data_IF_709959388880
#
_entry.id   IF_709959388880
#
_cell.length_a   1.000
_cell.length_b   1.000
_cell.length_c   1.000
_cell.angle_alpha   90.00
_cell.angle_beta   90.00
_cell.angle_gamma   90.00
#
_symmetry.space_group_name_H-M   'P 1'
#
loop_
_entity.id
_entity.type
_entity.pdbx_description
1 polymer ?
#
# COMPACT_ATOMS: atom_id res chain seq x y z
N UNK A 1 22.69 -4.13 -11.98
CA UNK A 1 21.01 -4.18 -10.88
C UNK A 1 20.86 -4.88 -9.38
N UNK A 2 21.34 -6.10 -9.30
CA UNK A 2 21.34 -6.29 -7.90
C UNK A 2 21.88 -6.30 -6.95
N UNK A 3 23.46 -4.99 -6.93
CA UNK A 3 23.93 -5.26 -6.28
C UNK A 3 23.29 -3.76 -5.41
N UNK A 4 22.54 -2.71 -6.19
CA UNK A 4 21.59 -1.78 -5.58
C UNK A 4 20.88 -2.02 -5.46
N UNK A 5 19.61 -2.94 -5.22
CA UNK A 5 18.49 -3.46 -4.55
C UNK A 5 18.73 -4.48 -3.36
N UNK A 6 19.86 -5.10 -3.21
CA UNK A 6 20.13 -5.97 -2.39
C UNK A 6 21.19 -5.92 -1.31
N UNK A 7 22.18 -4.79 -1.24
CA UNK A 7 23.27 -4.43 -0.80
C UNK A 7 23.47 -4.32 0.77
N UNK A 8 22.21 -3.99 1.46
CA UNK A 8 22.65 -3.59 2.46
C UNK A 8 20.82 -3.58 3.58
N UNK A 9 20.66 -4.85 3.89
CA UNK A 9 18.94 -4.83 4.29
C UNK A 9 18.03 -4.35 3.57
N UNK A 10 18.07 -3.74 2.56
CA UNK A 10 17.11 -3.02 1.55
C UNK A 10 15.82 -3.33 1.03
N UNK A 11 16.17 -4.92 0.81
CA UNK A 11 15.21 -5.60 -0.10
C UNK A 11 14.53 -6.27 1.08
N UNK A 12 14.19 -6.15 2.47
CA UNK A 12 13.65 -6.49 3.49
C UNK A 12 12.15 -5.38 3.11
N UNK A 13 13.11 -4.25 3.70
CA UNK A 13 11.95 -2.53 3.21
C UNK A 13 11.09 -2.60 2.12
N UNK A 14 11.86 -3.07 1.08
CA UNK A 14 11.42 -2.94 -0.30
C UNK A 14 10.17 -3.85 -0.27
N UNK A 15 10.55 -5.65 -0.46
CA UNK A 15 9.23 -5.84 0.18
C UNK A 15 7.65 -5.57 1.01
N UNK A 16 8.01 -5.10 2.63
CA UNK A 16 7.29 -4.63 3.13
C UNK A 16 6.33 -3.37 2.58
N UNK A 17 7.15 -2.40 1.79
CA UNK A 17 6.67 -1.45 1.28
C UNK A 17 5.89 -2.19 -0.29
N UNK A 18 5.96 -3.23 -0.91
CA UNK A 18 5.34 -3.94 -1.91
C UNK A 18 4.05 -4.60 -1.20
N UNK A 19 4.22 -5.16 0.01
CA UNK A 19 3.02 -5.83 0.55
C UNK A 19 2.10 -5.07 1.17
N UNK A 20 2.61 -3.43 1.83
CA UNK A 20 1.71 -2.62 1.46
C UNK A 20 1.01 -2.14 0.40
N UNK A 21 1.49 -1.57 -0.80
CA UNK A 21 0.73 -1.63 -1.48
C UNK A 21 -0.08 -2.67 -2.19
N UNK A 22 0.10 -3.55 -2.71
CA UNK A 22 -0.42 -5.00 -2.92
C UNK A 22 -1.60 -4.90 -1.79
N UNK A 23 -1.73 -4.67 -0.28
CA UNK A 23 -2.82 -4.65 0.56
C UNK A 23 -3.35 -3.58 -0.13
N UNK A 24 -2.96 -2.20 -0.40
CA UNK A 24 -3.80 -1.11 -0.68
C UNK A 24 -4.59 -1.63 -1.94
N UNK A 25 -4.18 -2.45 -3.26
CA UNK A 25 -5.35 -2.70 -4.31
C UNK A 25 -5.54 -3.36 -4.11
N UNK A 26 -5.92 -4.36 -2.92
CA UNK A 26 -6.46 -5.64 -2.68
C UNK A 26 -7.71 -4.78 -1.62
N UNK A 27 -7.55 -3.91 -0.76
CA UNK A 27 -8.67 -2.98 -0.25
C UNK A 27 -9.58 -2.18 -1.01
N UNK A 28 -8.81 -1.77 -2.29
CA UNK A 28 -9.24 -1.04 -3.68
C UNK A 28 -10.81 -2.12 -4.10
N UNK A 29 -10.44 -3.24 -4.29
CA UNK A 29 -10.78 -4.27 -5.10
C UNK A 29 -11.92 -4.81 -3.95
N UNK A 30 -12.01 -4.77 -2.36
CA UNK A 30 -12.83 -4.85 -1.71
C UNK A 30 -13.96 -3.85 -1.60
N UNK A 31 -13.97 -2.58 -1.99
CA UNK A 31 -14.30 -1.75 -1.59
C UNK A 31 -15.94 -1.94 -2.44
N UNK A 32 -16.38 -2.23 -4.06
CA UNK A 32 -17.29 -2.55 -4.42
C UNK A 32 -18.26 -3.61 -4.47
N UNK A 33 -17.36 -4.92 -3.46
CA UNK A 33 -17.81 -6.02 -2.74
C UNK A 33 -18.81 -5.54 -1.66
N UNK A 34 -18.29 -4.50 -0.22
CA UNK A 34 -18.72 -4.19 0.37
C UNK A 34 -20.05 -3.24 -0.14
N UNK A 35 -20.10 -2.57 -0.83
CA UNK A 35 -20.85 -1.33 -1.19
C UNK A 35 -22.11 -2.63 -1.60
N UNK A 36 -21.78 -3.56 -2.30
CA UNK A 36 -22.97 -4.52 -3.05
C UNK A 36 -23.54 -5.43 -1.70
N UNK A 37 -22.92 -5.53 -1.01
CA UNK A 37 -23.56 -6.13 0.61
C UNK A 37 -24.49 -4.92 1.37
N UNK A 38 -23.94 -3.74 0.70
CA UNK A 38 -24.66 -2.76 1.98
C UNK A 38 -26.21 -2.48 1.16
N UNK A 39 -25.86 -2.54 -0.56
CA UNK A 39 -26.90 -2.14 -1.56
C UNK A 39 -27.90 -3.83 -0.96
N UNK A 40 -27.80 -4.56 -0.87
CA UNK A 40 -28.38 -5.94 -0.93
C UNK A 40 -29.05 -6.30 0.12
N UNK A 41 -28.33 -5.58 1.76
CA UNK A 41 -28.32 -6.88 2.79
C UNK A 41 -28.88 -5.02 3.65
N UNK A 42 -28.90 -3.48 3.71
CA UNK A 42 -29.23 -2.50 4.09
C UNK A 42 -30.70 -1.95 3.38
N UNK A 43 -30.02 -1.59 1.99
CA UNK A 43 -31.00 -1.00 1.29
C UNK A 43 -32.41 -1.85 1.00
N UNK A 44 -31.60 -2.93 0.16
CA UNK A 44 -32.55 -3.92 0.15
C UNK A 44 -33.68 -4.18 0.81
N UNK A 45 -33.74 -4.88 2.28
CA UNK A 45 -34.51 -4.80 3.46
C UNK A 45 -34.97 -4.10 4.06
N UNK A 46 -34.11 -2.61 3.97
CA UNK A 46 -34.55 -1.52 4.64
C UNK A 46 -34.39 -1.63 6.06
N UNK A 47 -32.95 -2.13 6.44
CA UNK A 47 -32.58 -2.74 7.93
C UNK A 47 -31.87 -1.76 8.25
N UNK A 48 -31.90 -1.11 9.50
CA UNK A 48 -31.12 0.24 9.68
C UNK A 48 -29.93 -0.65 10.62
N UNK A 49 -29.84 -1.98 11.31
CA UNK A 49 -28.91 -2.30 12.04
C UNK A 49 -27.96 -3.15 10.94
N UNK A 50 -28.52 -3.48 10.36
CA UNK A 50 -27.48 -4.32 8.79
C UNK A 50 -26.48 -2.49 8.35
N UNK A 51 -27.06 -1.45 8.02
CA UNK A 51 -26.85 -0.93 7.86
C UNK A 51 -25.55 -0.25 8.39
N UNK A 52 -25.52 0.49 10.00
CA UNK A 52 -24.88 0.40 10.81
C UNK A 52 -23.66 -0.13 10.41
N UNK A 53 -23.10 -1.53 10.54
CA UNK A 53 -22.71 -2.39 10.84
C UNK A 53 -21.50 -2.81 9.25
N UNK A 54 -22.28 -2.37 8.38
CA UNK A 54 -22.13 -2.16 7.25
C UNK A 54 -20.85 -1.23 6.97
N UNK A 55 -21.62 -0.02 7.33
CA UNK A 55 -20.85 1.75 7.25
C UNK A 55 -19.69 1.14 8.60
N UNK A 56 -19.65 0.84 9.73
CA UNK A 56 -18.68 0.46 10.36
C UNK A 56 -17.19 -0.50 9.39
N UNK A 57 -17.96 -1.50 8.84
CA UNK A 57 -17.02 -2.40 8.34
C UNK A 57 -16.46 -1.90 7.06
N UNK A 58 -17.01 -0.82 6.67
CA UNK A 58 -16.72 0.08 5.25
C UNK A 58 -15.50 1.34 5.88
N UNK A 59 -16.14 1.85 7.09
CA UNK A 59 -14.66 2.69 7.74
C UNK A 59 -13.55 1.42 7.93
N UNK A 60 -13.63 1.08 8.45
CA UNK A 60 -12.53 -0.47 8.74
C UNK A 60 -11.76 -0.31 7.31
N UNK A 61 -12.59 -1.00 6.33
CA UNK A 61 -12.36 -0.76 4.71
C UNK A 61 -10.95 0.26 4.25
N UNK A 62 -12.04 1.74 5.11
CA UNK A 62 -10.94 2.91 4.40
C UNK A 62 -9.92 3.09 5.16
N UNK A 63 -9.71 2.58 6.95
CA UNK A 63 -8.72 2.64 7.60
C UNK A 63 -7.70 1.57 6.73
N UNK A 64 -7.73 0.19 6.33
CA UNK A 64 -6.81 -0.36 6.26
C UNK A 64 -6.23 0.33 4.72
N UNK A 65 -7.14 1.30 4.11
CA UNK A 65 -6.35 1.56 2.66
C UNK A 65 -5.85 2.65 2.82
N UNK A 66 -5.84 3.39 3.64
CA UNK A 66 -5.08 4.42 4.58
C UNK A 66 -3.51 3.88 5.03
N UNK A 67 -3.92 2.91 6.07
CA UNK A 67 -2.15 2.31 6.73
C UNK A 67 -1.64 1.62 5.69
N UNK A 68 -2.13 0.98 4.92
CA UNK A 68 -1.57 0.43 3.62
C UNK A 68 -0.51 1.26 2.66
N UNK A 69 -1.31 2.23 2.41
CA UNK A 69 -0.72 3.11 1.54
C UNK A 69 0.64 4.52 2.38
N UNK A 70 0.11 4.23 3.37
CA UNK A 70 0.97 5.23 4.32
C UNK A 70 2.24 4.45 4.64
N UNK A 71 2.07 3.43 5.20
CA UNK A 71 3.57 1.96 5.11
C UNK A 71 3.97 1.97 3.77
N UNK A 72 3.50 1.98 2.64
CA UNK A 72 4.35 1.99 1.37
C UNK A 72 5.21 2.97 1.13
N UNK A 73 4.04 4.06 1.54
CA UNK A 73 4.78 5.05 1.31
C UNK A 73 6.00 5.47 1.97
N UNK A 74 5.94 5.31 3.19
CA UNK A 74 6.70 5.70 3.63
C UNK A 74 8.13 5.08 4.07
N UNK A 75 8.14 3.30 3.56
CA UNK A 75 9.37 2.77 3.67
C UNK A 75 10.04 3.22 1.99
N UNK A 76 9.16 3.72 0.86
CA UNK A 76 9.65 3.41 -0.13
C UNK A 76 10.37 4.64 -0.50
N UNK A 77 9.96 5.93 0.47
CA UNK A 77 10.53 7.36 0.14
C UNK A 77 11.83 7.42 0.25
N UNK A 78 12.32 5.83 1.57
CA UNK A 78 13.51 6.01 2.49
C UNK A 78 14.29 5.33 1.81
N UNK A 79 13.69 4.42 0.80
CA UNK A 79 14.45 3.62 -0.20
C UNK A 79 14.84 4.14 -0.83
N UNK A 80 13.99 4.70 -1.77
CA UNK A 80 14.70 5.53 -3.01
C UNK A 80 15.33 7.13 -3.01
N UNK A 81 15.73 7.42 -1.97
CA UNK A 81 16.73 8.59 -1.28
C UNK A 81 18.25 7.95 -1.43
N UNK A 82 17.84 6.82 -0.11
CA UNK A 82 19.35 6.04 -0.33
C UNK A 82 20.08 5.44 -1.93
N UNK A 83 18.98 4.78 -2.40
CA UNK A 83 19.02 4.21 -3.93
C UNK A 83 19.15 5.36 -4.86
N UNK A 84 18.96 6.27 -5.07
CA UNK A 84 19.36 7.36 -5.99
C UNK A 84 20.34 8.29 -6.18
N UNK A 85 20.91 8.13 -4.13
CA UNK A 85 22.66 8.67 -4.05
C UNK A 85 23.50 7.41 -4.37
N UNK A 86 23.28 5.90 -3.74
CA UNK A 86 24.10 5.22 -4.51
C UNK A 86 24.53 5.62 -6.08
N UNK A 87 23.30 5.26 -6.88
CA UNK A 87 22.97 5.50 -7.75
C UNK A 87 23.95 6.18 -8.69
N UNK A 88 23.59 7.73 -8.07
CA UNK A 88 24.77 9.03 -8.62
C UNK A 88 25.64 8.62 -8.06
N UNK A 89 26.50 8.63 -7.57
CA UNK A 89 27.67 7.95 -7.31
C UNK A 89 28.87 7.07 -7.94
N UNK A 90 27.67 5.72 -8.02
CA UNK A 90 28.26 4.75 -9.31
C UNK A 90 28.40 4.96 -10.25
N UNK A 91 27.25 6.49 -10.89
CA UNK A 91 27.40 7.46 -11.68
C UNK A 91 28.54 8.06 -12.23
N UNK A 92 28.60 8.51 -11.12
CA UNK A 92 29.89 9.95 -11.37
C UNK A 92 31.16 8.79 -11.64
N UNK A 93 31.37 7.82 -10.83
CA UNK A 93 32.53 7.04 -10.38
C UNK A 93 32.68 6.50 -11.60
N UNK A 94 31.72 6.23 -12.75
CA UNK A 94 32.25 5.62 -14.26
C UNK A 94 32.20 6.57 -15.10
N UNK A 95 31.56 8.37 -14.79
CA UNK A 95 31.85 9.03 -15.77
C UNK A 95 33.38 9.74 -15.43
N UNK A 96 34.07 9.53 -14.62
CA UNK A 96 35.78 10.11 -14.38
C UNK A 96 36.31 8.74 -14.14
N UNK A 97 36.14 7.61 -14.90
CA UNK A 97 36.55 6.73 -15.01
C UNK A 97 36.78 7.16 -17.23
#
# INVERSE_FOLDING_TARGET
MRLATSGSGRGGRLALAGAGFAGHQVAEALVPVLLGLVVDRAIGRSDPGALLGLLGALAALFAALILCWRTGSRLTTGVYAYGEHDLRLLATGRALH
#
